data_IF_613938983586
#
_entry.id   IF_613938983586
#
_cell.length_a   1.000
_cell.length_b   1.000
_cell.length_c   1.000
_cell.angle_alpha   90.00
_cell.angle_beta   90.00
_cell.angle_gamma   90.00
#
_symmetry.space_group_name_H-M   'P 1'
#
loop_
_entity.id
_entity.type
_entity.pdbx_description
1 polymer ?
#
# COMPACT_ATOMS: atom_id res chain seq x y z
N UNK A 1 -31.07 -1.51 4.96
CA UNK A 1 -30.05 -3.09 4.99
C UNK A 1 -29.00 -2.74 5.68
N UNK A 2 -28.80 -2.80 6.71
CA UNK A 2 -27.63 -2.97 7.69
C UNK A 2 -26.23 -3.11 6.99
N UNK A 3 -25.05 -2.02 7.05
CA UNK A 3 -23.99 -2.81 6.18
C UNK A 3 -23.19 -3.33 7.50
N UNK A 4 -23.08 -4.51 7.35
CA UNK A 4 -22.23 -5.13 7.92
C UNK A 4 -21.36 -5.19 7.79
N UNK A 5 -20.13 -4.96 7.05
CA UNK A 5 -19.05 -4.75 6.47
C UNK A 5 -18.76 -3.08 6.89
N UNK A 6 -17.85 -3.03 8.10
CA UNK A 6 -17.57 -1.26 8.33
C UNK A 6 -16.17 -1.46 7.35
N UNK A 7 -15.66 -0.18 7.48
CA UNK A 7 -14.82 0.07 6.84
C UNK A 7 -13.48 -0.13 7.65
N UNK A 8 -12.44 -0.52 6.70
CA UNK A 8 -11.25 -1.46 7.55
C UNK A 8 -10.28 -0.31 6.63
N UNK A 9 -9.34 0.13 8.30
CA UNK A 9 -8.03 0.88 7.79
C UNK A 9 -6.86 -0.28 7.53
N UNK A 10 -6.08 0.39 6.25
CA UNK A 10 -5.02 -0.80 6.12
C UNK A 10 -4.09 0.16 6.32
N UNK A 11 -2.91 -0.38 6.97
CA UNK A 11 -1.53 0.00 7.23
C UNK A 11 -0.52 -0.59 6.34
N UNK A 12 0.26 0.06 5.47
CA UNK A 12 1.40 -0.64 4.32
C UNK A 12 2.67 0.06 5.00
N UNK A 13 3.92 -0.33 5.24
CA UNK A 13 5.38 -0.19 5.96
C UNK A 13 5.53 0.14 3.99
N UNK A 14 6.02 1.31 3.73
CA UNK A 14 6.87 1.15 2.45
C UNK A 14 8.29 1.23 2.96
N UNK A 15 9.41 0.72 2.69
CA UNK A 15 10.59 0.93 3.06
C UNK A 15 11.41 1.53 1.63
N UNK A 16 12.23 2.70 2.19
CA UNK A 16 12.72 3.14 1.32
C UNK A 16 14.40 3.54 1.85
N UNK A 17 15.18 2.71 1.13
CA UNK A 17 16.89 2.72 1.52
C UNK A 17 17.48 3.61 0.73
N UNK A 18 18.13 4.28 1.55
CA UNK A 18 19.17 5.41 0.94
C UNK A 18 20.61 4.41 0.58
N UNK A 19 21.15 4.01 -0.54
CA UNK A 19 22.39 3.18 -0.99
C UNK A 19 23.16 4.40 -1.54
N UNK A 20 23.49 5.61 -1.00
CA UNK A 20 24.53 6.50 -1.71
C UNK A 20 25.11 7.02 -0.67
N UNK A 21 26.24 7.97 -0.87
CA UNK A 21 27.19 7.85 0.12
C UNK A 21 26.68 9.81 0.65
N UNK A 22 25.42 10.42 0.68
CA UNK A 22 25.13 11.05 0.90
C UNK A 22 23.45 11.14 1.96
N UNK A 23 23.04 12.49 1.76
CA UNK A 23 21.44 12.06 2.31
C UNK A 23 20.92 12.39 1.35
N UNK A 24 19.68 11.54 1.50
CA UNK A 24 18.76 12.01 0.28
C UNK A 24 17.29 12.72 0.87
N UNK A 25 16.68 13.17 0.35
CA UNK A 25 15.65 14.25 0.74
C UNK A 25 14.20 13.84 -0.26
N UNK A 26 13.62 12.97 0.23
CA UNK A 26 12.30 12.56 -0.02
C UNK A 26 11.29 13.97 0.48
N UNK A 27 10.98 14.73 -0.41
CA UNK A 27 9.76 15.78 -0.50
C UNK A 27 8.07 15.52 -1.32
N UNK A 28 8.07 14.51 -1.24
CA UNK A 28 6.59 13.78 -1.60
C UNK A 28 6.57 12.44 -1.61
N UNK A 29 5.56 11.64 -1.46
CA UNK A 29 5.04 10.46 -1.18
C UNK A 29 4.12 9.95 -1.95
N UNK A 30 3.36 9.91 -2.17
CA UNK A 30 2.06 9.39 -3.12
C UNK A 30 1.74 7.67 -3.94
N UNK A 31 1.54 7.09 -3.37
CA UNK A 31 1.12 5.64 -3.38
C UNK A 31 -0.98 5.50 -3.00
N UNK A 32 -0.77 4.85 -3.82
CA UNK A 32 -2.85 4.44 -4.24
C UNK A 32 -2.62 3.15 -4.36
N UNK A 33 -3.26 1.88 -3.52
CA UNK A 33 -3.76 1.00 -3.60
C UNK A 33 -4.77 0.46 -4.63
N UNK A 34 -4.42 -0.41 -5.29
CA UNK A 34 -5.72 -0.47 -6.71
C UNK A 34 -5.75 -2.54 -6.35
N UNK A 35 -6.52 -3.30 -6.51
CA UNK A 35 -6.79 -4.71 -7.24
C UNK A 35 -5.88 -4.81 -8.40
N UNK A 36 -5.43 -6.28 -8.39
CA UNK A 36 -4.45 -7.07 -9.37
C UNK A 36 -4.83 -6.84 -10.45
N UNK A 37 -5.99 -6.27 -10.96
CA UNK A 37 -6.79 -5.99 -12.50
C UNK A 37 -6.60 -4.48 -12.91
N UNK A 38 -6.02 -3.70 -11.94
CA UNK A 38 -5.89 -2.13 -11.84
C UNK A 38 -7.04 -0.99 -11.60
N UNK A 39 -7.88 -1.78 -10.61
CA UNK A 39 -9.30 -0.93 -10.11
C UNK A 39 -9.19 -0.14 -9.03
N UNK A 40 -9.02 1.15 -8.92
CA UNK A 40 -9.21 2.05 -7.61
C UNK A 40 -9.28 1.51 -6.41
N UNK A 41 -8.72 1.00 -5.06
CA UNK A 41 -8.89 -0.18 -4.13
C UNK A 41 -9.59 1.16 -2.64
N UNK A 42 -7.95 2.28 -2.45
CA UNK A 42 -8.19 3.03 -1.77
C UNK A 42 -6.87 4.20 -1.88
N UNK A 43 -7.13 5.00 -2.02
CA UNK A 43 -6.23 6.65 -1.88
C UNK A 43 -5.10 6.95 -0.34
N UNK A 44 -4.62 6.99 -0.75
CA UNK A 44 -3.39 6.96 0.60
C UNK A 44 -3.97 8.60 1.03
N UNK A 45 -4.50 8.64 2.43
CA UNK A 45 -5.44 9.58 2.78
C UNK A 45 -3.84 10.69 3.18
N UNK A 46 -2.98 10.29 3.62
CA UNK A 46 -2.03 11.31 4.66
C UNK A 46 -0.66 11.66 3.72
N UNK A 47 -0.66 12.39 2.94
CA UNK A 47 0.77 12.52 1.83
C UNK A 47 1.62 13.16 3.05
N UNK A 48 3.17 13.05 2.07
CA UNK A 48 4.11 13.74 3.52
C UNK A 48 4.04 15.29 3.45
N UNK A 49 3.49 15.61 4.53
CA UNK A 49 3.62 16.92 4.82
C UNK A 49 4.60 17.48 5.30
N UNK A 50 6.14 17.13 4.93
CA UNK A 50 7.11 17.46 5.34
C UNK A 50 7.98 16.80 5.20
N UNK A 51 9.67 17.05 4.40
CA UNK A 51 10.35 16.23 3.40
C UNK A 51 11.25 15.28 4.82
N UNK A 52 11.67 14.33 4.65
CA UNK A 52 12.19 12.98 5.03
C UNK A 52 13.35 13.05 4.79
N UNK A 53 14.37 12.95 5.35
CA UNK A 53 16.09 13.27 5.59
C UNK A 53 16.30 11.57 5.66
N UNK A 54 16.70 10.50 4.45
CA UNK A 54 17.13 9.45 4.85
C UNK A 54 18.72 9.17 4.54
N UNK A 55 19.24 9.12 6.10
CA UNK A 55 21.23 9.42 5.80
C UNK A 55 21.53 8.23 5.13
N UNK A 56 22.77 8.02 4.53
CA UNK A 56 23.46 7.06 3.93
C UNK A 56 23.55 5.94 4.67
N UNK A 57 23.15 5.03 3.33
CA UNK A 57 23.47 3.33 4.24
C UNK A 57 21.97 3.03 5.22
N UNK A 58 21.12 3.77 5.36
CA UNK A 58 19.65 3.96 6.33
C UNK A 58 18.39 3.36 5.53
N UNK A 59 17.88 2.46 6.04
CA UNK A 59 16.57 2.44 6.03
C UNK A 59 15.72 2.94 6.40
N UNK A 60 14.74 3.96 5.64
CA UNK A 60 13.60 4.50 6.46
C UNK A 60 12.10 4.09 5.88
N UNK A 61 11.50 3.21 7.05
CA UNK A 61 9.98 2.50 6.79
C UNK A 61 9.13 3.95 7.04
N UNK A 62 8.24 3.66 6.23
CA UNK A 62 6.97 5.03 5.89
C UNK A 62 5.43 4.39 5.93
N UNK A 63 5.06 4.42 6.71
CA UNK A 63 3.72 3.89 7.09
C UNK A 63 2.54 4.22 6.24
N UNK A 64 1.66 3.71 5.11
CA UNK A 64 1.17 4.42 4.07
C UNK A 64 -0.34 3.80 5.52
N UNK A 65 -1.59 4.51 5.19
CA UNK A 65 -2.61 4.44 5.63
C UNK A 65 -3.71 4.79 4.42
N UNK A 66 -4.40 3.39 4.47
CA UNK A 66 -5.88 3.22 3.45
C UNK A 66 -6.46 2.64 3.74
N UNK A 67 -7.73 3.79 3.80
CA UNK A 67 -9.57 3.21 4.42
C UNK A 67 -9.89 2.31 3.19
N UNK A 68 -10.22 1.58 3.25
CA UNK A 68 -10.98 0.39 2.55
C UNK A 68 -12.57 0.25 2.62
N UNK A 69 -13.28 0.64 1.94
CA UNK A 69 -14.98 0.81 1.89
C UNK A 69 -15.34 -0.71 1.60
N UNK A 70 -16.45 -0.63 2.45
CA UNK A 70 -17.09 -2.61 2.11
C UNK A 70 -16.94 -3.05 0.30
N UNK A 71 -17.69 -1.72 -0.32
CA UNK A 71 -17.36 -2.49 -1.39
C UNK A 71 -15.76 -2.20 -1.93
N UNK A 72 -15.58 -1.86 -1.82
CA UNK A 72 -13.83 -2.36 -2.46
C UNK A 72 -13.18 -3.56 -1.81
N UNK A 73 -13.54 -3.28 -0.40
CA UNK A 73 -12.79 -4.72 0.03
C UNK A 73 -13.86 -6.01 -0.39
N UNK A 74 -15.18 -5.85 -0.50
CA UNK A 74 -15.50 -7.07 -1.56
C UNK A 74 -14.99 -7.34 -2.48
N UNK A 75 -15.06 -6.35 -3.39
CA UNK A 75 -14.37 -6.35 -4.78
C UNK A 75 -13.19 -7.09 -4.98
N UNK A 76 -11.93 -6.77 -4.05
CA UNK A 76 -10.91 -6.95 -3.48
C UNK A 76 -10.97 -8.76 -3.54
N UNK A 77 -11.55 -9.02 -2.83
CA UNK A 77 -11.64 -10.53 -2.30
C UNK A 77 -12.31 -11.09 -3.66
N UNK A 78 -13.44 -10.62 -4.44
CA UNK A 78 -13.62 -11.33 -5.30
C UNK A 78 -12.62 -11.41 -6.26
N UNK A 79 -11.96 -10.21 -6.91
CA UNK A 79 -10.44 -10.34 -7.32
C UNK A 79 -9.53 -11.53 -7.34
N UNK A 80 -9.45 -11.70 -5.76
CA UNK A 80 -8.31 -12.92 -5.29
C UNK A 80 -9.05 -14.15 -5.04
N UNK A 81 -10.18 -14.69 -5.87
CA UNK A 81 -10.68 -15.92 -6.01
C UNK A 81 -12.05 -16.21 -4.88
N UNK A 82 -12.21 -14.77 -4.63
CA UNK A 82 -13.47 -14.63 -3.58
C UNK A 82 -13.13 -15.69 -2.24
N UNK A 83 -14.08 -15.68 -1.43
CA UNK A 83 -14.74 -15.80 0.17
C UNK A 83 -13.79 -17.18 0.23
N UNK A 84 -14.39 -18.08 -0.25
CA UNK A 84 -13.68 -19.33 0.00
C UNK A 84 -12.29 -19.72 -0.61
N UNK A 85 -11.56 -18.50 -1.24
CA UNK A 85 -9.99 -18.82 -1.15
C UNK A 85 -9.51 -17.91 -0.10
N UNK A 86 -9.93 -16.90 -0.01
CA UNK A 86 -9.75 -15.92 0.89
C UNK A 86 -9.44 -16.86 2.26
N UNK A 87 -10.91 -17.73 2.46
CA UNK A 87 -10.85 -18.63 3.40
C UNK A 87 -10.20 -19.81 3.72
N UNK A 88 -9.79 -20.48 2.82
CA UNK A 88 -8.82 -21.70 2.83
C UNK A 88 -7.50 -21.11 3.19
N UNK A 89 -6.86 -19.93 2.14
CA UNK A 89 -5.91 -19.24 2.74
C UNK A 89 -5.79 -19.27 4.33
N UNK A 90 -6.38 -18.39 4.73
CA UNK A 90 -6.31 -18.19 6.15
C UNK A 90 -5.81 -19.56 7.14
N UNK A 91 -7.01 -20.41 6.58
CA UNK A 91 -6.85 -21.70 7.32
C UNK A 91 -5.67 -22.49 6.88
N UNK A 92 -5.01 -22.50 6.25
CA UNK A 92 -3.80 -23.65 5.67
C UNK A 92 -2.84 -23.08 6.17
N UNK A 93 -2.73 -21.57 6.31
CA UNK A 93 -1.45 -20.31 6.25
C UNK A 93 -1.37 -19.45 6.94
N UNK A 94 -2.71 -18.88 7.98
CA UNK A 94 -2.41 -18.61 8.88
C UNK A 94 -2.70 -16.55 7.84
N UNK A 95 -2.61 -16.53 6.75
CA UNK A 95 -2.87 -15.47 6.14
C UNK A 95 -4.49 -15.63 5.25
N UNK A 96 -4.89 -14.28 4.58
CA UNK A 96 -5.81 -14.20 3.75
C UNK A 96 -5.38 -14.39 2.27
N UNK A 97 -3.79 -13.61 2.22
CA UNK A 97 -3.18 -13.83 0.74
C UNK A 97 -4.07 -13.08 -0.44
N UNK A 98 -4.54 -12.00 -0.05
CA UNK A 98 -4.78 -11.25 -0.73
C UNK A 98 -4.56 -10.06 -1.45
N UNK A 99 -3.83 -10.06 -2.57
CA UNK A 99 -3.48 -9.51 -3.48
C UNK A 99 -3.63 -7.95 -3.51
N UNK A 100 -3.09 -6.92 -3.29
CA UNK A 100 -2.61 -5.63 -3.63
C UNK A 100 -1.57 -4.79 -4.58
N UNK A 101 -1.94 -4.01 -5.21
CA UNK A 101 -1.26 -3.37 -6.45
C UNK A 101 -1.08 -2.37 -5.77
N UNK A 102 -0.06 -1.86 -5.31
CA UNK A 102 0.51 -0.80 -4.75
C UNK A 102 1.22 -0.16 -6.45
N UNK A 103 0.62 1.87 -6.33
CA UNK A 103 0.89 2.66 -7.56
C UNK A 103 1.13 3.92 -6.77
N UNK A 104 1.88 4.61 -7.37
CA UNK A 104 2.29 5.84 -7.28
C UNK A 104 3.60 6.32 -7.75
N UNK A 105 3.94 7.44 -6.80
CA UNK A 105 5.38 7.82 -6.86
C UNK A 105 6.04 8.38 -5.89
N UNK A 106 7.43 8.43 -5.77
CA UNK A 106 8.10 9.34 -4.96
C UNK A 106 8.59 10.37 -5.37
N UNK A 107 8.71 11.22 -4.85
CA UNK A 107 9.32 12.62 -5.06
C UNK A 107 10.67 12.70 -4.23
N UNK A 108 12.32 12.60 -4.80
CA UNK A 108 13.25 12.90 -4.16
C UNK A 108 14.33 13.87 -4.96
N UNK A 109 14.86 14.89 -4.51
CA UNK A 109 16.03 15.59 -5.16
C UNK A 109 15.78 15.68 -6.28
N UNK A 110 14.09 16.25 -6.89
CA UNK A 110 14.02 16.99 -8.22
C UNK A 110 13.85 15.92 -8.83
N UNK A 111 13.43 14.35 -8.80
CA UNK A 111 12.96 13.78 -9.58
C UNK A 111 12.33 12.47 -8.72
N UNK A 112 11.39 12.25 -10.08
CA UNK A 112 10.07 11.48 -9.61
C UNK A 112 10.41 10.03 -9.87
N UNK A 113 10.03 9.32 -9.01
CA UNK A 113 10.34 7.60 -9.31
C UNK A 113 9.03 6.72 -8.89
N UNK A 114 8.54 5.94 -9.96
CA UNK A 114 7.48 5.57 -10.07
C UNK A 114 7.26 4.60 -8.98
N UNK A 115 6.39 3.98 -8.38
CA UNK A 115 6.23 2.88 -7.78
C UNK A 115 5.31 2.02 -8.58
N UNK A 116 5.71 1.08 -8.69
CA UNK A 116 4.40 -0.10 -9.01
C UNK A 116 4.78 -1.68 -8.62
N UNK A 117 4.27 -1.93 -7.64
CA UNK A 117 4.29 -3.14 -6.75
C UNK A 117 3.32 -4.04 -6.68
N UNK A 118 3.40 -5.25 -6.35
CA UNK A 118 2.02 -6.22 -5.98
C UNK A 118 2.61 -6.42 -4.35
N UNK A 119 1.81 -6.58 -3.93
CA UNK A 119 2.12 -7.37 -2.37
C UNK A 119 0.83 -8.18 -1.98
N UNK A 120 1.26 -9.10 -1.16
CA UNK A 120 0.28 -9.79 -0.73
C UNK A 120 0.07 -9.43 1.04
N UNK A 121 -1.61 -8.99 1.21
CA UNK A 121 -1.81 -8.95 3.04
C UNK A 121 -2.62 -10.16 3.42
#
# INVERSE_FOLDING_TARGET
MTDIIQPVTLTIRQAITNFSTSNFTLSALNIDAYTPSGKLVAQQKQPLNQPIQIKPNQTTEIPLQFELSPQTLIQLIRENGGVFTAGSNYLTTGTYGIKLRLKGYVQAEGFDIDIDQTITV
#
